data_IF_888966649464
#
_entry.id   IF_888966649464
#
_cell.length_a   1.000
_cell.length_b   1.000
_cell.length_c   1.000
_cell.angle_alpha   90.00
_cell.angle_beta   90.00
_cell.angle_gamma   90.00
#
_symmetry.space_group_name_H-M   'P 1'
#
loop_
_entity.id
_entity.type
_entity.pdbx_description
1 polymer ?
#
# COMPACT_ATOMS: atom_id res chain seq x y z
N UNK A 1 -7.45 17.67 19.93
CA UNK A 1 -7.82 17.93 18.04
C UNK A 1 -9.38 17.78 18.55
N UNK A 2 -9.63 19.02 17.65
CA UNK A 2 -11.30 19.35 17.19
C UNK A 2 -11.97 18.10 17.20
N UNK A 3 -13.06 17.27 17.79
CA UNK A 3 -13.59 16.81 17.60
C UNK A 3 -13.61 15.83 16.16
N UNK A 4 -14.07 16.93 15.18
CA UNK A 4 -14.29 17.16 13.74
C UNK A 4 -13.27 16.51 13.21
N UNK A 5 -12.14 16.86 13.30
CA UNK A 5 -11.06 16.58 12.84
C UNK A 5 -10.61 15.06 13.20
N UNK A 6 -10.89 14.55 14.37
CA UNK A 6 -10.22 13.31 14.52
C UNK A 6 -10.47 12.16 14.00
N UNK A 7 -11.83 12.16 13.43
CA UNK A 7 -12.46 11.19 12.80
C UNK A 7 -11.63 11.01 10.97
N UNK A 8 -11.36 12.10 10.49
CA UNK A 8 -10.61 12.29 9.39
C UNK A 8 -9.20 11.53 9.11
N UNK A 9 -8.71 12.20 10.73
CA UNK A 9 -7.19 11.47 10.89
C UNK A 9 -7.31 10.09 11.10
N UNK A 10 -8.08 9.12 11.78
CA UNK A 10 -7.98 8.11 12.34
C UNK A 10 -8.33 7.25 10.49
N UNK A 11 -9.41 7.86 9.82
CA UNK A 11 -9.51 7.11 8.47
C UNK A 11 -8.37 7.15 8.09
N UNK A 12 -7.69 8.32 7.39
CA UNK A 12 -6.34 8.76 6.93
C UNK A 12 -4.97 7.55 7.44
N UNK A 13 -4.95 7.80 8.58
CA UNK A 13 -3.91 6.47 9.45
C UNK A 13 -4.46 5.04 9.01
N UNK A 14 -5.96 4.96 9.14
CA UNK A 14 -5.98 2.98 8.66
C UNK A 14 -5.95 2.99 7.21
N UNK A 15 -6.23 4.05 6.45
CA UNK A 15 -5.62 3.89 4.71
C UNK A 15 -4.27 3.90 4.55
N UNK A 16 -3.82 4.35 5.23
CA UNK A 16 -1.94 4.21 5.08
C UNK A 16 -1.25 2.84 5.42
N UNK A 17 -2.16 2.30 6.67
CA UNK A 17 -1.50 1.01 7.10
C UNK A 17 -2.16 -0.11 6.07
N UNK A 18 -3.53 -0.04 5.72
CA UNK A 18 -3.83 -0.75 4.94
C UNK A 18 -3.15 -0.98 3.19
N UNK A 19 -2.56 0.30 2.86
CA UNK A 19 -1.64 0.53 1.84
C UNK A 19 -0.50 -0.38 2.15
N UNK A 20 -0.18 0.05 3.29
CA UNK A 20 1.47 -0.30 3.76
C UNK A 20 1.35 -1.88 3.55
N UNK A 21 0.04 -2.84 4.50
CA UNK A 21 0.12 -4.21 4.57
C UNK A 21 -0.05 -4.29 2.74
N UNK A 22 -0.94 -3.65 1.98
CA UNK A 22 -1.31 -4.00 0.25
C UNK A 22 0.06 -4.01 -0.19
N UNK A 23 1.46 -3.16 -0.15
CA UNK A 23 2.66 -3.04 -0.87
C UNK A 23 3.52 -4.08 -0.17
N UNK A 24 3.47 -4.53 1.04
CA UNK A 24 4.15 -5.77 1.74
C UNK A 24 3.44 -6.83 0.42
N UNK A 25 2.18 -7.14 0.93
CA UNK A 25 1.96 -8.33 0.19
C UNK A 25 1.96 -8.56 -1.37
N UNK A 26 2.33 -7.52 -2.05
CA UNK A 26 3.25 -7.50 -3.36
C UNK A 26 4.63 -7.25 -3.63
N UNK A 27 5.18 -7.07 -2.13
CA UNK A 27 6.56 -7.14 -2.65
C UNK A 27 6.94 -8.69 -2.20
N UNK A 28 6.19 -9.35 -1.78
CA UNK A 28 5.92 -10.83 -1.19
C UNK A 28 6.13 -11.87 -2.02
N UNK A 29 4.82 -11.20 -2.99
CA UNK A 29 3.74 -11.87 -3.99
C UNK A 29 3.85 -11.15 -5.17
N UNK A 30 4.64 -10.86 -5.66
CA UNK A 30 5.05 -10.40 -7.43
C UNK A 30 4.20 -10.18 -8.07
N UNK A 31 3.62 -11.68 -7.72
CA UNK A 31 2.52 -12.50 -9.60
C UNK A 31 0.95 -11.88 -8.76
N UNK A 32 0.88 -11.45 -7.45
CA UNK A 32 -0.48 -11.53 -6.87
C UNK A 32 -1.33 -10.38 -7.46
N UNK A 33 -0.24 -8.88 -7.84
CA UNK A 33 -0.91 -8.15 -8.96
C UNK A 33 -2.00 -8.80 -10.30
N UNK A 34 -1.07 -9.38 -10.96
CA UNK A 34 -1.64 -10.28 -12.08
C UNK A 34 -2.78 -11.63 -11.68
N UNK A 35 -2.90 -12.11 -10.86
CA UNK A 35 -3.77 -13.14 -10.19
C UNK A 35 -4.90 -11.84 -9.98
N UNK A 36 -5.25 -10.98 -8.97
CA UNK A 36 -6.13 -10.04 -8.72
C UNK A 36 -6.87 -9.27 -10.37
N UNK A 37 -5.88 -9.55 -11.35
CA UNK A 37 -6.45 -8.54 -12.50
C UNK A 37 -6.67 -9.54 -14.14
N UNK A 38 -6.33 -10.50 -13.91
CA UNK A 38 -5.99 -11.54 -15.16
C UNK A 38 -7.38 -11.94 -15.77
N UNK A 39 -8.42 -12.06 -15.02
CA UNK A 39 -9.90 -11.99 -15.32
C UNK A 39 -10.13 -11.41 -16.18
N UNK A 40 -9.38 -9.86 -16.88
CA UNK A 40 -9.62 -8.99 -17.21
C UNK A 40 -9.54 -9.49 -18.53
N UNK A 41 -8.77 -10.45 -19.05
CA UNK A 41 -8.38 -10.61 -20.73
C UNK A 41 -8.49 -12.22 -20.96
N UNK A 42 -9.26 -12.30 -22.39
CA UNK A 42 -10.26 -13.30 -22.69
C UNK A 42 -9.08 -14.43 -22.52
N UNK A 43 -7.74 -14.32 -22.33
CA UNK A 43 -7.23 -15.75 -22.78
C UNK A 43 -5.48 -14.73 -22.01
N UNK A 44 -5.69 -15.48 -20.48
CA UNK A 44 -4.77 -14.80 -19.83
C UNK A 44 -3.37 -15.25 -19.82
N UNK A 45 -3.02 -16.78 -20.49
CA UNK A 45 -2.04 -16.84 -20.69
C UNK A 45 -1.25 -16.94 -22.12
N UNK A 46 -1.80 -16.00 -22.95
CA UNK A 46 -0.83 -15.08 -23.86
C UNK A 46 -0.14 -14.10 -23.85
N UNK A 47 -0.97 -13.48 -22.36
CA UNK A 47 -0.42 -12.34 -22.13
C UNK A 47 -0.31 -11.90 -21.13
N UNK A 48 0.20 -13.15 -20.14
CA UNK A 48 1.55 -13.02 -18.97
C UNK A 48 2.36 -12.27 -19.20
N UNK A 49 2.55 -11.14 -17.66
CA UNK A 49 3.78 -10.48 -17.84
C UNK A 49 4.89 -11.17 -17.75
N UNK A 50 6.02 -10.99 -18.64
CA UNK A 50 7.58 -11.40 -18.57
C UNK A 50 8.01 -11.23 -17.12
N UNK A 51 9.00 -12.25 -16.73
CA UNK A 51 9.12 -12.57 -14.86
C UNK A 51 10.24 -10.89 -14.88
N UNK A 52 10.92 -10.20 -15.74
CA UNK A 52 11.33 -8.81 -15.47
C UNK A 52 10.33 -8.26 -14.72
N UNK A 53 9.02 -8.25 -15.76
CA UNK A 53 7.72 -7.31 -15.12
C UNK A 53 7.27 -7.24 -13.80
N UNK A 54 7.54 -8.49 -13.88
CA UNK A 54 6.82 -9.14 -12.37
C UNK A 54 8.13 -8.30 -11.58
N UNK A 55 9.11 -8.63 -11.61
CA UNK A 55 10.56 -8.36 -10.32
C UNK A 55 10.51 -6.39 -10.80
N UNK A 56 10.36 -5.36 -11.34
CA UNK A 56 9.73 -4.46 -11.73
C UNK A 56 9.16 -3.84 -10.45
N UNK A 57 7.31 -4.49 -10.50
CA UNK A 57 6.56 -4.40 -10.16
C UNK A 57 7.07 -4.69 -8.25
N UNK A 58 7.97 -5.85 -8.00
CA UNK A 58 8.36 -5.99 -6.73
C UNK A 58 9.15 -4.93 -6.19
N UNK A 59 10.04 -3.90 -6.96
CA UNK A 59 10.90 -3.29 -6.64
C UNK A 59 9.94 -1.80 -6.53
N UNK A 60 8.86 -1.63 -7.59
CA UNK A 60 7.84 -0.41 -6.89
C UNK A 60 6.78 -0.59 -5.86
N UNK A 61 6.66 -1.90 -5.50
CA UNK A 61 5.89 -1.77 -4.21
C UNK A 61 6.58 -2.03 -2.68
N UNK A 62 8.36 -2.31 -3.39
CA UNK A 62 8.93 -1.88 -1.92
C UNK A 62 9.58 -0.49 -2.01
N UNK A 63 9.35 0.21 -3.06
CA UNK A 63 9.62 1.90 -2.88
C UNK A 63 8.47 2.54 -2.02
N UNK A 64 7.15 1.78 -2.52
CA UNK A 64 6.00 2.57 -2.21
C UNK A 64 5.70 2.21 -0.62
N UNK A 65 5.70 0.91 -0.32
CA UNK A 65 6.03 0.51 0.79
C UNK A 65 6.94 0.82 1.87
N UNK A 66 8.01 1.68 1.68
CA UNK A 66 8.80 2.51 2.14
C UNK A 66 8.60 3.99 2.30
N UNK A 67 7.67 4.54 1.31
CA UNK A 67 7.38 5.83 1.49
C UNK A 67 6.13 5.76 2.17
N UNK A 68 5.31 5.04 2.34
CA UNK A 68 4.08 4.78 3.17
C UNK A 68 4.23 4.04 4.36
N UNK A 69 5.19 3.86 4.74
CA UNK A 69 5.74 3.45 6.25
C UNK A 69 5.81 4.73 6.62
N UNK A 70 7.40 5.42 5.85
CA UNK A 70 8.01 6.45 6.53
C UNK A 70 6.53 7.83 6.69
N UNK A 71 5.78 8.03 5.88
CA UNK A 71 4.39 8.68 5.72
C UNK A 71 3.56 8.43 7.03
N UNK A 72 3.02 7.36 7.58
CA UNK A 72 2.42 6.62 8.27
C UNK A 72 2.99 7.01 10.07
N UNK A 73 4.00 6.50 9.90
CA UNK A 73 5.32 6.71 10.94
C UNK A 73 5.42 8.18 11.45
N UNK A 74 5.69 9.21 10.57
CA UNK A 74 5.23 10.70 10.76
C UNK A 74 4.40 11.09 11.34
N UNK A 75 2.99 10.44 10.72
CA UNK A 75 1.48 10.91 11.06
C UNK A 75 1.43 10.31 12.42
N UNK A 76 1.60 9.16 12.71
CA UNK A 76 1.75 8.66 14.15
C UNK A 76 2.59 9.25 15.20
N UNK A 77 3.69 9.39 14.96
CA UNK A 77 4.56 10.67 15.98
C UNK A 77 4.22 11.95 15.98
N UNK A 78 3.16 12.76 14.72
CA UNK A 78 2.64 14.05 15.01
C UNK A 78 1.00 13.58 15.91
N UNK A 79 0.52 12.99 15.85
CA UNK A 79 -0.34 12.35 16.97
C UNK A 79 -0.29 12.53 18.15
N UNK A 80 0.87 11.67 18.56
CA UNK A 80 1.25 11.60 19.77
C UNK A 80 1.80 12.92 20.82
N UNK A 81 2.37 13.58 19.60
CA UNK A 81 2.75 14.99 20.41
C UNK A 81 1.39 16.06 20.23
N UNK A 82 0.08 15.81 19.50
CA UNK A 82 -0.99 16.47 20.04
C UNK A 82 -1.61 16.25 21.33
N UNK A 83 -1.85 17.53 22.10
CA UNK A 83 -2.61 17.51 23.18
C UNK A 83 -4.09 16.73 23.31
N UNK A 84 -4.25 16.12 23.85
CA UNK A 84 -5.37 14.10 24.22
C UNK A 84 -5.07 13.02 23.59
N UNK A 85 -3.67 12.91 22.68
CA UNK A 85 -2.94 11.50 23.40
C UNK A 85 -3.07 10.92 24.64
#
# INVERSE_FOLDING_TARGET
MSESLALPFYVLLTVLALGCAFFLAQAIYPRLSWVLTKWQYRNPDMVEPSAIVFQLRRVKAIVLFGVFLVALLLLFNVGDTLPGG
#
